data_IF_592468747680
#
_entry.id   IF_592468747680
#
_cell.length_a   1.000
_cell.length_b   1.000
_cell.length_c   1.000
_cell.angle_alpha   90.00
_cell.angle_beta   90.00
_cell.angle_gamma   90.00
#
_symmetry.space_group_name_H-M   'P 1'
#
loop_
_entity.id
_entity.type
_entity.pdbx_description
1 polymer ?
#
# COMPACT_ATOMS: atom_id res chain seq x y z
N UNK A 1 35.86 12.98 7.41
CA UNK A 1 35.09 14.05 7.27
C UNK A 1 33.78 13.74 6.78
N UNK A 2 32.68 13.20 7.43
CA UNK A 2 31.85 12.66 6.89
C UNK A 2 31.01 14.05 6.75
N UNK A 3 29.78 14.90 5.79
CA UNK A 3 29.14 15.39 5.88
C UNK A 3 28.19 14.69 6.35
N UNK A 4 27.93 15.49 7.19
CA UNK A 4 26.05 15.43 8.00
C UNK A 4 25.07 16.10 7.13
N UNK A 5 24.51 14.74 6.37
CA UNK A 5 23.38 15.91 5.60
C UNK A 5 22.42 15.52 6.36
N UNK A 6 21.82 17.20 7.55
CA UNK A 6 20.98 16.99 8.20
C UNK A 6 19.54 16.71 7.23
N UNK A 7 18.87 15.60 7.61
CA UNK A 7 17.29 15.60 6.98
C UNK A 7 16.12 16.43 7.64
N UNK A 8 15.47 17.31 7.32
CA UNK A 8 15.05 18.14 7.48
C UNK A 8 13.51 17.59 7.83
N UNK A 9 12.68 17.78 9.66
CA UNK A 9 12.09 17.45 9.21
C UNK A 9 10.32 17.08 8.15
N UNK A 10 10.00 16.06 8.39
CA UNK A 10 8.62 15.33 8.51
C UNK A 10 7.61 16.80 8.29
N UNK A 11 7.52 16.84 7.11
CA UNK A 11 5.77 17.60 6.35
C UNK A 11 5.32 16.65 5.23
N UNK A 12 4.35 16.07 6.35
CA UNK A 12 3.36 14.77 5.19
C UNK A 12 2.44 15.50 4.20
N UNK A 13 2.81 16.82 3.74
CA UNK A 13 2.16 17.63 3.10
C UNK A 13 2.29 18.65 1.70
N UNK A 14 2.33 17.88 0.99
CA UNK A 14 2.74 18.20 -0.70
C UNK A 14 2.67 17.06 -1.50
N UNK A 15 1.83 16.39 -1.60
CA UNK A 15 1.27 15.18 -2.79
C UNK A 15 0.06 15.57 -3.27
N UNK A 16 -0.59 16.60 -3.38
CA UNK A 16 -1.33 16.91 -4.02
C UNK A 16 -0.89 16.74 -5.84
N UNK A 17 -1.22 15.66 -6.20
CA UNK A 17 -1.33 14.80 -7.55
C UNK A 17 -2.98 14.05 -7.51
N UNK A 18 -3.59 13.97 -7.69
CA UNK A 18 -4.89 13.16 -8.21
C UNK A 18 -4.31 11.90 -8.18
N UNK A 19 -3.57 11.37 -6.53
CA UNK A 19 -3.21 9.96 -6.70
C UNK A 19 -4.50 9.32 -6.77
N UNK A 20 -4.93 8.55 -7.51
CA UNK A 20 -6.25 7.64 -7.27
C UNK A 20 -5.28 6.11 -6.08
N UNK A 21 -5.56 6.57 -4.65
CA UNK A 21 -5.07 6.00 -3.53
C UNK A 21 -5.49 4.24 -4.64
N UNK A 22 -4.00 3.84 -4.33
CA UNK A 22 -3.83 2.25 -4.53
C UNK A 22 -2.52 1.09 -5.07
N UNK A 23 -2.16 1.95 -6.00
CA UNK A 23 -1.08 1.30 -7.31
C UNK A 23 0.22 1.26 -6.98
N UNK A 24 0.83 1.18 -5.43
CA UNK A 24 2.13 1.37 -5.38
C UNK A 24 2.69 0.11 -4.54
N UNK A 25 3.65 -0.21 -4.91
CA UNK A 25 4.35 -1.83 -5.05
C UNK A 25 5.75 -0.88 -3.52
N UNK A 26 6.39 -1.39 -2.66
CA UNK A 26 7.48 -1.02 -2.06
C UNK A 26 8.14 -2.10 -1.67
N UNK A 27 9.25 -1.85 -1.96
CA UNK A 27 10.41 -2.45 -1.78
C UNK A 27 11.77 -1.95 -0.60
N UNK A 28 11.87 -2.79 0.32
CA UNK A 28 12.39 -2.16 1.32
C UNK A 28 13.61 -3.44 2.20
N UNK A 29 14.90 -2.59 2.12
CA UNK A 29 16.14 -3.45 2.75
C UNK A 29 16.26 -2.85 3.98
N UNK A 30 16.44 -3.81 4.68
CA UNK A 30 16.66 -3.32 6.49
C UNK A 30 17.98 -4.31 6.56
N UNK A 31 19.16 -3.35 7.64
CA UNK A 31 20.43 -3.97 7.75
C UNK A 31 20.81 -3.18 8.95
N UNK A 32 20.95 -4.66 10.17
CA UNK A 32 21.29 -3.87 11.68
C UNK A 32 21.96 -4.99 12.04
N UNK A 33 24.08 -4.67 12.38
CA UNK A 33 24.33 -3.55 12.06
C UNK A 33 24.44 -3.09 10.25
N UNK A 34 24.06 -1.14 10.56
CA UNK A 34 24.38 -0.76 9.10
C UNK A 34 25.77 -1.66 8.43
N UNK A 35 25.41 -2.15 7.04
CA UNK A 35 26.05 -2.89 6.13
C UNK A 35 27.29 -1.70 5.73
N UNK A 36 28.29 -2.52 4.85
CA UNK A 36 29.48 -2.08 3.98
C UNK A 36 28.77 -0.31 3.24
N UNK A 37 29.27 0.64 3.81
CA UNK A 37 28.81 1.89 3.46
C UNK A 37 28.88 2.07 1.33
N UNK A 38 29.89 1.76 1.59
CA UNK A 38 30.64 1.41 -0.34
C UNK A 38 29.58 0.34 -1.01
N UNK A 39 28.84 -0.58 -0.44
CA UNK A 39 27.53 -1.42 -0.97
C UNK A 39 26.14 -0.73 -0.82
N UNK A 40 26.23 0.09 -0.26
CA UNK A 40 24.98 0.66 -0.12
C UNK A 40 24.72 2.04 -1.05
N UNK A 41 25.85 2.85 -1.28
CA UNK A 41 26.45 3.52 -2.48
C UNK A 41 26.14 3.01 -3.52
N UNK A 42 26.93 1.75 -4.02
CA UNK A 42 26.55 0.93 -5.10
C UNK A 42 24.66 0.46 -5.69
N UNK A 43 24.53 0.10 -4.55
CA UNK A 43 22.76 0.38 -4.42
C UNK A 43 22.20 1.47 -5.17
N UNK A 44 22.42 2.25 -4.67
CA UNK A 44 21.32 3.50 -4.77
C UNK A 44 22.16 4.09 -6.17
N UNK A 45 23.75 3.97 -6.51
CA UNK A 45 23.93 4.43 -7.43
C UNK A 45 23.47 3.67 -9.25
N UNK A 46 23.29 2.52 -8.97
CA UNK A 46 22.92 1.56 -9.63
C UNK A 46 21.30 1.30 -10.24
N UNK A 47 20.58 1.68 -9.12
CA UNK A 47 19.06 2.03 -8.93
C UNK A 47 18.62 2.73 -9.95
N UNK A 48 18.55 3.92 -10.11
CA UNK A 48 17.94 5.33 -11.33
C UNK A 48 18.60 4.54 -13.39
N UNK A 49 19.68 4.00 -13.37
CA UNK A 49 19.73 3.41 -14.76
C UNK A 49 19.04 2.14 -15.30
N UNK A 50 19.29 1.42 -13.89
CA UNK A 50 18.47 -0.13 -14.07
C UNK A 50 16.59 0.36 -14.42
N UNK A 51 16.50 1.00 -13.38
CA UNK A 51 14.55 1.91 -13.48
C UNK A 51 14.33 2.07 -14.71
N UNK A 52 15.42 3.80 -15.32
CA UNK A 52 15.21 3.64 -17.08
C UNK A 52 15.62 2.55 -17.96
N UNK A 53 15.79 1.70 -17.38
CA UNK A 53 16.24 0.69 -18.73
C UNK A 53 15.13 0.09 -18.92
N UNK A 54 14.08 -0.32 -17.57
CA UNK A 54 12.96 -1.15 -17.55
C UNK A 54 11.81 -0.28 -17.50
N UNK A 55 11.67 1.01 -18.40
CA UNK A 55 10.64 1.70 -18.32
C UNK A 55 9.80 1.87 -16.69
N UNK A 56 10.31 1.41 -15.26
CA UNK A 56 10.06 1.88 -14.08
C UNK A 56 10.22 3.43 -13.67
N UNK A 57 8.49 3.79 -13.69
CA UNK A 57 8.88 5.64 -13.20
C UNK A 57 8.85 5.01 -11.48
N UNK A 58 9.97 4.87 -10.93
CA UNK A 58 10.50 4.58 -9.46
C UNK A 58 10.66 6.30 -8.34
N UNK A 59 9.71 6.09 -7.73
CA UNK A 59 10.18 7.08 -6.61
C UNK A 59 11.37 7.24 -6.33
N UNK A 60 11.80 7.99 -5.76
CA UNK A 60 13.41 8.65 -5.24
C UNK A 60 13.48 7.67 -4.19
N UNK A 61 14.87 6.96 -3.58
CA UNK A 61 14.58 6.28 -2.52
C UNK A 61 14.67 6.93 -1.22
N UNK A 62 13.71 6.17 -0.51
CA UNK A 62 13.75 7.04 1.01
C UNK A 62 14.61 6.55 1.81
N UNK A 63 15.88 6.71 2.55
CA UNK A 63 16.85 6.67 3.10
C UNK A 63 16.84 7.07 4.46
N UNK A 64 16.38 5.81 5.42
CA UNK A 64 16.48 6.11 7.22
C UNK A 64 17.59 5.45 7.69
N UNK A 65 18.53 6.10 8.60
CA UNK A 65 19.40 5.84 9.04
C UNK A 65 18.95 5.98 11.03
N UNK A 66 18.78 4.72 11.64
CA UNK A 66 17.92 5.11 13.20
C UNK A 66 19.82 5.20 13.77
N UNK A 67 19.35 5.96 14.84
CA UNK A 67 20.32 5.91 16.21
C UNK A 67 21.04 4.49 16.83
N UNK A 68 20.22 3.48 16.17
CA UNK A 68 20.15 2.02 16.87
C UNK A 68 21.72 1.37 15.89
N UNK A 69 21.96 2.23 14.93
CA UNK A 69 22.66 1.34 13.99
C UNK A 69 22.09 0.70 12.65
N UNK A 70 21.17 0.78 12.49
CA UNK A 70 19.89 0.32 11.62
C UNK A 70 19.93 1.35 10.27
N UNK A 71 19.75 0.23 9.58
CA UNK A 71 19.82 1.40 8.10
C UNK A 71 18.25 0.63 7.33
N UNK A 72 17.90 1.27 6.70
CA UNK A 72 16.18 0.93 6.17
C UNK A 72 16.46 2.07 4.65
N UNK A 73 16.25 1.14 3.99
CA UNK A 73 16.19 1.99 2.10
C UNK A 73 15.06 1.06 1.83
N UNK A 74 13.78 2.05 1.15
CA UNK A 74 12.28 1.98 0.54
C UNK A 74 11.97 2.52 -0.17
N UNK A 75 11.81 1.91 -1.41
CA UNK A 75 11.81 2.34 -2.84
C UNK A 75 10.27 1.99 -2.95
N UNK A 76 9.66 2.95 -3.74
CA UNK A 76 8.41 3.08 -4.09
C UNK A 76 8.42 2.94 -5.32
N UNK A 77 7.47 1.95 -6.26
CA UNK A 77 7.60 1.26 -7.77
C UNK A 77 5.84 2.60 -7.60
N UNK A 78 5.99 3.44 -8.74
CA UNK A 78 4.32 4.27 -8.63
C UNK A 78 4.23 2.91 -10.08
N UNK A 79 2.72 2.48 -10.37
CA UNK A 79 1.38 1.70 -11.47
C UNK A 79 0.48 2.80 -11.30
N UNK A 80 0.18 3.73 -11.30
CA UNK A 80 -0.59 4.90 -11.33
C UNK A 80 -0.67 5.19 -12.29
N UNK A 81 0.33 5.66 -12.97
CA UNK A 81 0.58 5.92 -14.47
C UNK A 81 0.74 5.24 -15.40
N UNK A 82 0.74 4.12 -15.37
CA UNK A 82 1.20 2.97 -16.06
C UNK A 82 -0.30 2.95 -17.09
N UNK A 83 -0.48 3.09 -18.49
CA UNK A 83 -1.63 3.06 -18.99
C UNK A 83 -3.09 1.72 -19.21
N UNK A 84 -3.89 2.17 -19.58
CA UNK A 84 -5.32 1.17 -18.86
C UNK A 84 -4.82 -0.21 -19.08
N UNK A 85 -4.76 -1.09 -18.47
CA UNK A 85 -5.00 -2.55 -19.31
C UNK A 85 -3.40 -3.68 -18.49
N UNK A 86 -2.82 -4.22 -19.29
CA UNK A 86 -1.82 -4.78 -18.41
C UNK A 86 -0.57 -4.23 -18.06
N UNK A 87 -0.48 -2.82 -18.20
CA UNK A 87 0.51 -2.34 -18.38
C UNK A 87 0.97 -2.04 -16.90
N UNK A 88 0.19 -1.82 -15.82
CA UNK A 88 0.48 -1.94 -14.02
C UNK A 88 1.35 -3.65 -13.90
N UNK A 89 0.39 -4.66 -14.28
CA UNK A 89 1.16 -5.39 -14.00
C UNK A 89 2.51 -5.96 -15.13
N UNK A 90 2.72 -5.61 -16.18
CA UNK A 90 3.85 -5.57 -16.90
C UNK A 90 5.16 -4.83 -15.74
N UNK A 91 5.11 -3.77 -15.37
CA UNK A 91 5.85 -2.75 -14.60
C UNK A 91 5.70 -3.47 -13.39
N UNK A 92 4.68 -3.76 -12.43
CA UNK A 92 5.03 -4.80 -11.22
C UNK A 92 5.76 -6.16 -11.48
N UNK A 93 5.73 -6.68 -12.74
CA UNK A 93 6.30 -8.01 -13.01
C UNK A 93 7.82 -7.39 -13.17
N UNK A 94 7.73 -6.82 -13.76
CA UNK A 94 9.74 -6.16 -14.11
C UNK A 94 10.33 -5.03 -13.22
N UNK A 95 9.85 -4.67 -12.02
CA UNK A 95 10.06 -3.88 -10.92
C UNK A 95 10.67 -5.46 -9.78
N UNK A 96 9.64 -6.64 -9.80
CA UNK A 96 10.13 -7.67 -9.00
C UNK A 96 11.61 -8.23 -9.62
N UNK A 97 11.88 -8.51 -10.94
CA UNK A 97 12.48 -8.72 -11.78
C UNK A 97 14.36 -8.24 -11.51
N UNK A 98 13.91 -6.14 -11.42
CA UNK A 98 14.68 -5.76 -11.24
C UNK A 98 15.21 -5.87 -9.99
N UNK A 99 14.63 -5.89 -8.64
CA UNK A 99 14.69 -6.28 -7.15
C UNK A 99 15.52 -7.57 -6.85
N UNK A 100 14.81 -8.11 -7.71
CA UNK A 100 16.14 -9.61 -7.63
C UNK A 100 16.90 -9.93 -8.43
N UNK A 101 17.25 -9.06 -9.77
CA UNK A 101 18.98 -9.19 -9.99
C UNK A 101 19.37 -8.32 -9.40
N UNK A 102 19.38 -7.13 -8.41
CA UNK A 102 19.87 -6.52 -7.50
C UNK A 102 20.23 -6.89 -6.05
N UNK A 103 19.09 -8.00 -6.10
CA UNK A 103 19.37 -9.03 -4.50
C UNK A 103 20.47 -9.74 -4.70
N UNK A 104 20.56 -10.41 -5.84
CA UNK A 104 21.50 -11.83 -6.10
C UNK A 104 22.91 -10.79 -6.20
N UNK A 105 22.94 -9.69 -6.87
CA UNK A 105 24.38 -9.21 -7.02
C UNK A 105 24.84 -8.26 -6.01
N UNK A 106 24.12 -7.67 -4.80
CA UNK A 106 24.74 -7.19 -3.65
C UNK A 106 24.40 -7.96 -2.62
N UNK A 107 23.77 -9.24 -2.60
CA UNK A 107 23.26 -10.67 -1.67
C UNK A 107 22.57 -9.83 -0.61
N UNK A 108 21.56 -8.96 -0.91
CA UNK A 108 20.62 -8.39 -0.11
C UNK A 108 19.27 -9.05 -0.33
N UNK A 109 18.57 -8.81 1.07
CA UNK A 109 17.36 -9.10 0.74
C UNK A 109 16.45 -7.73 0.64
N UNK A 110 15.08 -8.15 -0.31
CA UNK A 110 14.14 -7.19 -0.12
C UNK A 110 12.95 -7.67 0.37
N UNK A 111 12.37 -7.18 1.47
CA UNK A 111 10.55 -7.08 1.59
C UNK A 111 10.07 -6.47 0.88
N UNK A 112 8.99 -6.79 -0.01
CA UNK A 112 8.07 -6.49 -0.75
C UNK A 112 6.43 -6.42 -0.39
N UNK A 113 6.01 -5.08 -0.25
CA UNK A 113 4.94 -4.91 0.40
C UNK A 113 4.19 -4.40 -1.05
N UNK A 114 2.79 -3.95 -0.84
CA UNK A 114 1.64 -3.24 -1.86
C UNK A 114 1.43 -2.21 -1.00
N UNK A 115 0.56 -1.19 -1.32
CA UNK A 115 -0.30 -0.36 -0.69
C UNK A 115 -1.53 -1.05 0.12
N UNK A 116 -2.28 -1.79 -0.21
CA UNK A 116 -3.12 -2.94 0.28
C UNK A 116 -2.95 -3.90 1.30
N UNK A 117 -1.67 -4.72 0.72
CA UNK A 117 -0.89 -5.48 1.46
C UNK A 117 0.63 -5.48 1.85
N UNK A 118 0.80 -4.89 3.08
CA UNK A 118 2.41 -4.56 3.40
C UNK A 118 3.50 -5.28 3.54
N UNK A 119 2.80 -6.89 3.63
CA UNK A 119 3.81 -8.11 3.22
C UNK A 119 3.39 -9.11 2.26
N UNK A 120 3.96 -8.29 1.01
CA UNK A 120 3.28 -9.81 -0.07
C UNK A 120 4.81 -10.38 0.26
N UNK A 121 5.64 -10.12 0.51
CA UNK A 121 6.78 -11.33 0.30
C UNK A 121 8.12 -10.75 0.71
N UNK A 122 8.84 -11.79 -0.17
CA UNK A 122 10.24 -11.08 0.35
C UNK A 122 11.31 -11.62 -1.13
N UNK A 123 12.18 -11.24 -1.47
CA UNK A 123 13.31 -11.45 -2.86
C UNK A 123 14.35 -11.68 -2.03
N UNK A 124 14.59 -12.76 -2.00
CA UNK A 124 15.96 -13.29 -1.56
C UNK A 124 17.34 -13.59 -3.12
N UNK A 125 17.84 -13.00 -3.42
CA UNK A 125 17.84 -13.17 -5.06
C UNK A 125 16.92 -13.71 -6.31
N UNK A 126 17.43 -14.33 -6.83
CA UNK A 126 16.67 -15.20 -7.59
C UNK A 126 15.48 -16.31 -7.41
N UNK A 127 15.83 -16.70 -6.69
CA UNK A 127 14.83 -17.51 -5.84
C UNK A 127 13.28 -17.65 -5.31
N UNK A 128 12.66 -18.15 -6.17
CA UNK A 128 11.00 -18.64 -6.07
C UNK A 128 10.32 -17.19 -6.65
N UNK A 129 10.83 -16.64 -7.60
CA UNK A 129 10.31 -15.22 -7.60
C UNK A 129 9.01 -15.34 -8.83
N UNK A 130 8.66 -16.62 -9.40
CA UNK A 130 7.24 -16.98 -10.09
C UNK A 130 6.11 -16.83 -8.72
N UNK A 131 6.43 -17.16 -7.67
CA UNK A 131 5.06 -17.42 -6.57
C UNK A 131 5.01 -15.82 -6.61
N UNK A 132 5.73 -15.51 -6.21
CA UNK A 132 6.16 -13.53 -5.55
C UNK A 132 5.44 -12.56 -6.51
N UNK A 133 5.92 -12.90 -7.89
CA UNK A 133 5.40 -12.23 -8.90
C UNK A 133 3.56 -12.59 -8.92
N UNK A 134 3.46 -13.71 -9.12
CA UNK A 134 1.54 -13.90 -9.04
C UNK A 134 1.05 -13.48 -7.66
N UNK A 135 1.24 -13.54 -6.59
CA UNK A 135 1.09 -12.96 -5.53
C UNK A 135 0.74 -11.28 -5.79
N UNK A 136 1.97 -10.31 -6.18
CA UNK A 136 2.34 -9.23 -6.70
C UNK A 136 1.03 -8.73 -7.93
N UNK A 137 0.61 -9.66 -8.75
CA UNK A 137 -0.13 -9.06 -9.50
C UNK A 137 -1.14 -9.40 -8.90
N UNK A 138 -1.56 -10.28 -8.15
CA UNK A 138 -3.20 -10.49 -6.95
C UNK A 138 -3.39 -9.01 -6.94
N UNK A 139 -2.19 -8.69 -5.67
CA UNK A 139 -2.40 -7.45 -5.33
C UNK A 139 -2.71 -6.34 -6.23
N UNK A 140 -2.12 -6.26 -7.34
CA UNK A 140 -2.25 -5.02 -8.52
C UNK A 140 -3.99 -5.24 -8.95
N UNK A 141 -4.04 -6.50 -9.19
CA UNK A 141 -5.28 -6.44 -9.58
C UNK A 141 -6.64 -6.29 -8.84
N UNK A 142 -6.40 -6.58 -7.16
CA UNK A 142 -7.22 -6.30 -6.31
C UNK A 142 -7.36 -4.79 -6.21
N UNK A 143 -6.17 -3.99 -6.23
CA UNK A 143 -6.48 -2.77 -6.36
C UNK A 143 -7.06 -1.90 -7.33
N UNK A 144 -6.50 -2.50 -8.62
CA UNK A 144 -7.40 -1.68 -9.60
C UNK A 144 -8.55 -1.90 -9.77
N UNK A 145 -9.38 -3.46 -8.88
CA UNK A 145 -10.96 -3.58 -9.06
C UNK A 145 -11.41 -2.52 -7.78
N UNK A 146 -10.72 -2.30 -6.77
CA UNK A 146 -11.33 -1.47 -6.14
C UNK A 146 -11.18 -0.17 -6.57
N UNK A 147 -10.43 0.67 -7.18
CA UNK A 147 -10.00 1.46 -7.72
C UNK A 147 -11.10 2.06 -8.37
N UNK A 148 -11.28 0.88 -9.46
CA UNK A 148 -12.74 0.72 -10.39
C UNK A 148 -14.15 1.19 -9.76
N UNK A 149 -13.96 -0.14 -8.59
CA UNK A 149 -15.58 0.12 -8.16
C UNK A 149 -15.69 2.05 -7.16
N UNK A 150 -14.69 1.94 -6.81
CA UNK A 150 -15.03 3.69 -6.11
C UNK A 150 -15.26 4.62 -7.36
N UNK A 151 -14.69 4.86 -8.53
CA UNK A 151 -15.23 5.27 -9.64
C UNK A 151 -16.52 5.20 -10.14
N UNK A 152 -16.96 4.25 -10.37
CA UNK A 152 -18.26 3.59 -10.69
C UNK A 152 -19.41 4.12 -9.57
N UNK A 153 -19.11 4.50 -8.17
CA UNK A 153 -19.89 5.03 -7.41
C UNK A 153 -20.34 6.35 -7.55
N UNK A 154 -20.48 6.76 -8.64
CA UNK A 154 -21.48 8.19 -8.77
C UNK A 154 -22.42 7.76 -7.40
N UNK A 155 -22.57 8.64 -6.34
CA UNK A 155 -23.14 8.65 -5.06
C UNK A 155 -23.85 9.43 -5.93
N UNK A 156 -25.36 8.77 -6.30
CA UNK A 156 -26.46 9.23 -6.36
C UNK A 156 -27.29 9.95 -5.63
N UNK A 157 -26.74 11.35 -4.61
CA UNK A 157 -27.44 12.14 -4.41
C UNK A 157 -28.75 12.09 -4.52
N UNK A 158 -29.69 11.29 -3.69
CA UNK A 158 -30.95 11.07 -4.10
C UNK A 158 -31.44 12.41 -3.92
N UNK A 159 -31.87 12.83 -5.52
CA UNK A 159 -32.11 14.14 -5.56
C UNK A 159 -33.66 14.22 -5.40
N UNK A 160 -33.76 15.51 -4.00
CA UNK A 160 -34.86 16.07 -3.75
C UNK A 160 -35.57 15.50 -2.69
N UNK A 161 -36.14 16.16 -1.35
CA UNK A 161 -36.98 15.39 -0.87
C UNK A 161 -37.94 15.55 -0.94
N UNK A 162 -38.56 14.00 -1.27
CA UNK A 162 -40.00 13.97 -1.44
C UNK A 162 -40.96 14.56 -0.29
N UNK A 163 -41.31 15.78 -0.44
CA UNK A 163 -42.69 16.68 0.56
C UNK A 163 -43.76 15.60 0.48
N UNK A 164 -43.76 14.79 0.99
CA UNK A 164 -45.34 13.93 0.81
C UNK A 164 -45.62 14.85 2.09
N UNK A 165 -46.56 15.88 1.17
CA UNK A 165 -47.85 16.44 2.35
C UNK A 165 -48.54 15.65 2.35
N UNK A 166 -48.54 15.58 4.27
CA UNK A 166 -50.04 15.23 5.05
C UNK A 166 -50.92 14.50 4.17
N UNK A 167 -51.13 13.30 4.90
CA UNK A 167 -52.29 13.15 6.31
C UNK A 167 -52.76 11.81 7.08
N UNK A 168 -52.33 11.96 8.29
CA UNK A 168 -53.14 11.19 9.45
C UNK A 168 -52.79 9.59 9.06
N UNK A 169 -51.52 8.80 10.22
CA UNK A 169 -51.94 7.76 10.62
C UNK A 169 -51.39 8.04 11.77
N UNK A 170 -52.12 7.66 13.36
CA UNK A 170 -51.98 7.47 14.43
C UNK A 170 -51.30 6.40 15.03
N UNK A 171 -50.01 6.23 14.26
CA UNK A 171 -49.20 4.58 14.81
C UNK A 171 -48.33 5.31 16.04
N UNK A 172 -48.43 5.21 16.79
CA UNK A 172 -47.83 5.57 18.21
C UNK A 172 -46.15 5.14 17.79
N UNK A 173 -45.16 6.58 17.46
CA UNK A 173 -43.84 6.37 18.40
C UNK A 173 -43.16 5.11 19.45
N UNK A 174 -43.02 4.49 18.55
CA UNK A 174 -41.91 3.35 19.59
C UNK A 174 -40.66 4.22 19.60
N UNK A 175 -40.63 4.75 20.06
CA UNK A 175 -39.27 5.62 20.94
C UNK A 175 -38.03 4.32 20.45
N UNK A 176 -36.95 5.15 20.80
CA UNK A 176 -35.32 4.11 20.18
C UNK A 176 -35.55 3.71 21.11
N UNK A 177 -35.35 4.03 22.66
CA UNK A 177 -35.79 3.19 23.39
C UNK A 177 -36.55 1.52 23.68
N UNK A 178 -37.30 1.61 23.28
CA UNK A 178 -38.07 0.40 22.81
C UNK A 178 -37.40 -0.93 21.94
N UNK A 179 -36.72 -0.17 21.49
CA UNK A 179 -36.19 -1.36 20.35
C UNK A 179 -35.14 -1.86 20.67
N UNK A 180 -34.59 -1.67 22.01
CA UNK A 180 -33.79 -2.29 22.87
C UNK A 180 -34.02 -2.78 24.24
N UNK A 181 -35.06 -3.12 24.12
CA UNK A 181 -35.99 -3.61 25.27
C UNK A 181 -35.39 -5.48 24.66
N UNK A 182 -34.49 -6.02 25.73
CA UNK A 182 -34.49 -7.36 25.67
C UNK A 182 -35.96 -7.95 25.85
N UNK A 183 -36.45 -9.55 24.25
CA UNK A 183 -37.71 -9.73 24.52
C UNK A 183 -37.84 -10.41 26.35
N UNK A 184 -39.11 -10.32 26.62
CA UNK A 184 -39.21 -10.79 27.74
C UNK A 184 -39.06 -12.41 28.28
N UNK A 185 -38.96 -13.11 26.93
CA UNK A 185 -38.21 -14.59 26.85
C UNK A 185 -36.59 -14.55 27.11
N UNK A 186 -36.42 -13.55 27.29
CA UNK A 186 -34.51 -13.41 27.45
C UNK A 186 -34.24 -14.47 28.92
N UNK A 187 -34.06 -15.67 28.44
CA UNK A 187 -33.56 -16.65 29.16
C UNK A 187 -31.88 -15.86 29.68
N UNK A 188 -31.76 -15.59 30.83
CA UNK A 188 -30.95 -15.56 31.75
C UNK A 188 -29.52 -16.83 31.51
N UNK A 189 -28.62 -17.11 31.51
CA UNK A 189 -28.24 -18.40 31.59
C UNK A 189 -27.41 -18.08 32.93
N UNK A 190 -27.68 -19.30 33.69
CA UNK A 190 -26.87 -18.97 34.99
C UNK A 190 -25.55 -18.75 35.25
N UNK A 191 -25.21 -17.45 36.09
CA UNK A 191 -24.30 -17.51 36.45
C UNK A 191 -23.52 -18.59 37.51
N UNK A 192 -22.33 -19.65 37.40
CA UNK A 192 -22.03 -20.13 37.70
C UNK A 192 -21.30 -19.73 38.53
N UNK A 193 -21.68 -19.86 40.16
CA UNK A 193 -20.79 -19.26 41.31
C UNK A 193 -19.59 -20.61 41.30
#
# INVERSE_FOLDING_TARGET
>A
MWQTISLSAIAPDRIHRSFLPGMQIRFVYTSSPVDDPVRIDAILAALPAECETQQIDAATPQIEISDADQLVIAIVVDLSDAGAGAEPIRIATAAVQLFAQLATRFRITWEVGHELDPHLGTIVGDAAMDELIDEVKTAVEVARSLADLIVDDEFVEPDAPVMESDDSDDRGDATWEELFQPPDSFIRFPEFD
#
